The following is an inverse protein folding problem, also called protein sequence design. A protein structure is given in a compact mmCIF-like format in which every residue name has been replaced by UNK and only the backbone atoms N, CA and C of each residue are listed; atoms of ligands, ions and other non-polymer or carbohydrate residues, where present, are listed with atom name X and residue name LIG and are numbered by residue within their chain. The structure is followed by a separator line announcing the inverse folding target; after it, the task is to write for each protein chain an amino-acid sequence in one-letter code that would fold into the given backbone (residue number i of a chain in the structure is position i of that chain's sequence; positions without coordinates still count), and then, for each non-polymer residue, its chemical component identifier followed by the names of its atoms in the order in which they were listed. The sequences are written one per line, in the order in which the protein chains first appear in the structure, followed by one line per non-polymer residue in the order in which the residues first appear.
data_IF_819657499282
#
_entry.id   IF_819657499282
#
_cell.length_a   1.000
_cell.length_b   1.000
_cell.length_c   1.000
_cell.angle_alpha   90.00
_cell.angle_beta   90.00
_cell.angle_gamma   90.00
#
_symmetry.space_group_name_H-M   'P 1'
#
loop_
_entity.id
_entity.type
_entity.pdbx_description
1 polymer ?
#
# COMPACT_ATOMS: atom_id res chain seq x y z
N UNK A 1 0.42 -5.59 1.74
CA UNK A 1 1.62 -4.83 1.21
C UNK A 1 1.86 -5.48 -0.43
N UNK A 2 1.96 -6.61 -0.43
CA UNK A 2 2.23 -7.19 -1.89
C UNK A 2 1.39 -7.12 -3.08
N UNK A 3 0.91 -5.64 -3.47
CA UNK A 3 -0.31 -5.42 -3.67
C UNK A 3 0.07 -4.37 -5.55
N UNK A 4 -0.71 -3.98 -5.79
CA UNK A 4 -0.33 -3.12 -7.06
C UNK A 4 0.44 -2.21 -7.17
N UNK A 5 0.67 -1.41 -6.40
CA UNK A 5 2.12 -0.47 -6.42
C UNK A 5 3.29 -1.10 -6.92
N UNK A 6 4.25 -2.12 -6.57
CA UNK A 6 5.46 -2.52 -7.21
C UNK A 6 5.10 -3.19 -8.70
N UNK A 7 3.76 -3.62 -9.36
CA UNK A 7 4.02 -3.67 -10.61
C UNK A 7 3.28 -2.32 -11.60
N UNK A 8 3.22 -1.66 -10.75
CA UNK A 8 2.50 -0.01 -11.63
C UNK A 8 3.40 1.25 -11.38
N UNK A 9 4.12 1.11 -10.29
CA UNK A 9 4.57 2.80 -10.39
C UNK A 9 6.01 2.62 -10.75
N UNK A 10 6.76 1.71 -11.04
CA UNK A 10 7.84 2.14 -12.16
C UNK A 10 8.01 3.18 -13.25
N UNK A 11 6.58 2.71 -13.67
CA UNK A 11 6.21 3.34 -14.98
C UNK A 11 5.92 5.09 -14.83
N UNK A 12 5.44 5.45 -13.59
CA UNK A 12 5.55 6.88 -13.38
C UNK A 12 6.95 7.35 -13.35
N UNK A 13 7.99 6.35 -12.61
CA UNK A 13 9.29 6.76 -12.02
C UNK A 13 10.17 7.01 -12.81
N UNK A 14 10.22 6.21 -14.13
CA UNK A 14 11.06 6.34 -15.08
C UNK A 14 11.08 6.86 -16.45
N UNK A 15 9.70 8.30 -16.25
CA UNK A 15 9.15 8.96 -16.78
C UNK A 15 10.30 10.26 -16.25
N UNK A 16 10.98 10.07 -14.91
CA UNK A 16 10.56 11.59 -14.13
C UNK A 16 12.53 11.49 -14.23
N UNK A 17 13.07 10.27 -13.63
CA UNK A 17 14.15 9.33 -13.57
C UNK A 17 14.91 8.61 -14.40
N UNK A 18 15.63 9.23 -15.55
CA UNK A 18 15.98 8.45 -16.54
C UNK A 18 17.77 7.79 -15.95
N UNK A 19 17.78 6.95 -14.55
CA UNK A 19 18.63 6.45 -14.47
C UNK A 19 18.25 5.39 -13.24
N UNK A 20 19.15 4.32 -13.21
CA UNK A 20 19.04 2.81 -12.89
C UNK A 20 19.38 3.22 -11.75
N UNK A 21 20.58 3.50 -11.15
CA UNK A 21 20.89 3.29 -9.85
C UNK A 21 19.86 4.09 -9.10
N UNK A 22 19.26 5.37 -9.43
CA UNK A 22 18.65 5.96 -8.63
C UNK A 22 17.37 5.55 -8.20
N UNK A 23 16.99 5.12 -9.88
CA UNK A 23 15.53 4.32 -9.43
C UNK A 23 15.37 3.28 -8.30
N UNK A 24 16.57 2.05 -8.40
CA UNK A 24 16.56 1.57 -7.22
C UNK A 24 16.91 1.62 -6.03
N UNK A 25 17.47 2.64 -5.83
CA UNK A 25 17.95 3.57 -4.69
C UNK A 25 16.41 4.02 -4.16
N UNK A 26 15.20 4.50 -4.93
CA UNK A 26 13.98 4.54 -4.27
C UNK A 26 13.45 3.68 -3.38
N UNK A 27 13.56 2.40 -4.03
CA UNK A 27 12.70 1.20 -3.59
C UNK A 27 13.50 0.70 -2.27
N UNK A 28 14.96 0.70 -2.44
CA UNK A 28 15.79 0.62 -0.78
C UNK A 28 15.07 1.32 -0.08
N UNK A 29 14.93 2.49 -0.22
CA UNK A 29 14.99 3.99 0.73
C UNK A 29 13.52 3.39 1.19
N UNK A 30 12.30 3.79 0.11
CA UNK A 30 11.05 2.98 0.63
C UNK A 30 10.68 2.15 1.63
N UNK A 31 11.88 1.03 1.03
CA UNK A 31 10.99 0.16 2.41
C UNK A 31 12.01 0.20 3.58
N UNK A 32 13.33 0.88 3.74
CA UNK A 32 13.80 1.47 4.68
C UNK A 32 12.54 1.99 5.63
N UNK A 33 12.16 2.79 4.87
CA UNK A 33 11.23 3.94 5.68
C UNK A 33 10.20 2.92 6.09
N UNK A 34 9.28 2.06 5.19
CA UNK A 34 8.50 1.32 5.94
C UNK A 34 8.67 0.51 6.92
N UNK A 35 10.01 -0.07 7.03
CA UNK A 35 10.18 -1.30 7.89
C UNK A 35 10.86 0.03 9.32
N UNK A 36 11.40 0.76 8.89
CA UNK A 36 11.25 2.24 10.25
C UNK A 36 9.69 2.51 10.98
N UNK A 37 8.87 2.50 9.79
CA UNK A 37 7.25 2.66 10.55
C UNK A 37 7.41 1.23 11.21
N UNK A 38 7.28 0.29 10.79
CA UNK A 38 6.68 -1.26 11.24
C UNK A 38 7.31 -1.37 12.64
N UNK A 39 8.64 -1.31 12.78
CA UNK A 39 9.25 -1.33 13.74
C UNK A 39 8.46 0.05 15.20
N UNK A 40 8.34 0.82 14.85
CA UNK A 40 7.70 1.89 15.34
C UNK A 40 6.01 1.29 16.19
N UNK A 41 5.42 1.01 14.85
CA UNK A 41 3.71 0.71 14.79
C UNK A 41 3.62 -0.34 16.12
N UNK A 42 4.97 -1.37 15.51
CA UNK A 42 5.00 -2.67 17.03
C UNK A 42 4.97 -2.25 17.97
N UNK A 43 5.42 -1.15 18.75
CA UNK A 43 5.58 -0.70 19.91
C UNK A 43 4.20 -0.41 20.24
N UNK A 44 3.96 1.13 19.01
CA UNK A 44 2.30 1.49 19.83
C UNK A 44 1.17 0.23 19.88
N UNK A 45 1.14 -0.40 18.69
CA UNK A 45 0.29 -1.58 18.19
C UNK A 45 0.04 -2.60 19.04
N UNK A 46 1.10 -3.15 20.41
CA UNK A 46 1.34 -4.05 20.67
C UNK A 46 1.13 -3.20 22.47
N UNK A 47 1.48 -1.94 22.81
CA UNK A 47 1.33 -1.21 23.56
C UNK A 47 -0.64 -0.90 24.00
N UNK A 48 -0.95 -0.73 22.76
CA UNK A 48 -2.52 -0.43 22.99
C UNK A 48 -3.31 -1.75 21.74
N UNK A 49 -3.73 -2.59 22.05
CA UNK A 49 -4.27 -3.67 21.45
C UNK A 49 -5.26 -3.72 21.33
N UNK A 50 -5.96 -2.46 20.43
CA UNK A 50 -7.43 -2.97 19.86
C UNK A 50 -7.45 -2.41 18.39
N UNK A 51 -8.13 -2.97 17.84
CA UNK A 51 -8.90 -2.87 16.11
C UNK A 51 -8.99 -1.44 15.94
N UNK A 52 -8.71 -0.72 14.61
CA UNK A 52 -9.39 0.42 14.35
C UNK A 52 -7.80 1.56 13.47
N UNK A 53 -6.59 0.89 14.08
CA UNK A 53 -5.47 1.39 13.46
C UNK A 53 -4.85 2.88 13.95
N UNK A 54 -5.01 3.72 13.31
CA UNK A 54 -4.76 5.09 13.08
C UNK A 54 -5.48 5.47 14.24
N UNK A 55 -6.92 5.51 13.87
CA UNK A 55 -8.36 6.12 14.59
C UNK A 55 -7.59 5.59 15.77
N UNK A 56 -7.60 4.66 16.54
CA UNK A 56 -7.64 4.33 17.89
C UNK A 56 -6.69 4.67 18.27
N UNK A 57 -5.26 4.84 17.76
CA UNK A 57 -3.44 5.21 17.98
C UNK A 57 -3.90 6.79 18.46
N UNK A 58 -4.35 7.06 17.30
CA UNK A 58 -4.11 8.85 17.79
C UNK A 58 -5.23 9.31 18.45
N UNK A 59 -6.28 8.32 18.62
CA UNK A 59 -6.87 8.85 19.67
C UNK A 59 -6.70 8.56 21.12
N UNK A 60 -6.09 8.14 21.32
CA UNK A 60 -5.15 8.08 22.42
C UNK A 60 -3.86 8.54 22.92
N UNK A 61 -2.96 8.86 22.01
CA UNK A 61 -1.94 9.59 21.92
C UNK A 61 -2.14 11.15 22.03
N UNK A 62 -3.41 11.64 20.98
CA UNK A 62 -2.89 12.64 20.33
C UNK A 62 -4.67 13.49 21.38
N UNK A 63 -5.65 13.00 20.44
CA UNK A 63 -6.92 13.93 20.97
C UNK A 63 -8.00 12.81 20.09
N UNK A 64 -9.62 12.58 20.62
CA UNK A 64 -10.60 11.98 19.75
C UNK A 64 -10.74 12.58 18.69
N UNK A 65 -10.37 13.78 18.45
CA UNK A 65 -10.64 14.55 16.76
C UNK A 65 -9.67 14.14 15.97
N UNK A 66 -8.19 14.08 15.99
CA UNK A 66 -7.24 13.50 15.42
C UNK A 66 -7.66 12.24 15.36
N UNK A 67 -7.76 11.52 15.99
CA UNK A 67 -8.44 10.03 16.06
C UNK A 67 -9.40 10.14 15.04
N UNK A 68 -10.40 10.48 14.60
CA UNK A 68 -11.80 10.54 14.03
C UNK A 68 -11.08 11.16 12.62
N UNK A 69 -10.34 12.04 12.41
CA UNK A 69 -9.90 12.87 11.07
C UNK A 69 -9.07 11.33 10.43
N UNK A 70 -8.42 10.69 11.10
CA UNK A 70 -7.41 9.70 10.34
C UNK A 70 -8.25 8.30 10.57
N UNK A 71 -9.41 8.69 10.76
CA UNK A 71 -10.50 7.00 10.79
C UNK A 71 -10.91 7.43 9.40
N UNK A 72 -11.43 8.36 9.00
CA UNK A 72 -11.83 9.19 7.64
C UNK A 72 -11.43 8.94 6.80
N UNK A 73 -9.88 9.51 6.98
CA UNK A 73 -8.73 9.38 5.73
C UNK A 73 -8.86 7.44 5.54
N UNK A 74 -8.48 6.92 6.95
CA UNK A 74 -8.47 6.03 6.89
C UNK A 74 -9.34 5.11 5.59
N UNK A 75 -10.73 4.73 6.34
CA UNK A 75 -11.97 4.30 5.67
C UNK A 75 -12.19 4.89 3.78
N UNK A 76 -11.64 6.41 3.83
CA UNK A 76 -11.86 6.79 2.15
C UNK A 76 -10.92 6.11 1.31
N UNK A 77 -9.18 6.70 1.86
CA UNK A 77 -7.87 6.71 0.90
C UNK A 77 -7.12 5.81 1.95
N UNK A 78 -7.39 5.28 3.01
CA UNK A 78 -6.74 4.00 3.28
C UNK A 78 -7.15 2.02 2.13
N UNK A 79 -8.32 2.59 2.17
CA UNK A 79 -9.26 1.28 1.84
C UNK A 79 -9.73 1.53 0.62
N UNK A 80 -10.58 2.40 0.62
CA UNK A 80 -11.76 2.61 -0.76
C UNK A 80 -10.68 2.88 -1.78
N UNK A 81 -9.82 3.97 -1.73
CA UNK A 81 -9.03 4.60 -2.68
C UNK A 81 -7.66 3.25 -3.75
N UNK A 82 -7.43 2.68 -2.29
CA UNK A 82 -6.64 1.11 -2.70
C UNK A 82 -7.65 -0.13 -3.48
N UNK A 83 -8.60 -0.03 -2.58
CA UNK A 83 -9.58 -1.01 -3.96
C UNK A 83 -9.52 -0.59 -4.76
N UNK A 84 -9.92 1.12 -5.14
CA UNK A 84 -10.40 1.29 -6.62
C UNK A 84 -9.12 0.80 -7.44
N UNK A 85 -7.97 1.39 -7.20
CA UNK A 85 -6.73 1.39 -7.23
C UNK A 85 -6.39 -0.53 -8.01
N UNK A 86 -6.40 -1.06 -6.86
CA UNK A 86 -6.57 -2.12 -7.60
C UNK A 86 -7.17 -2.83 -8.34
N UNK A 87 -8.45 -2.32 -8.38
CA UNK A 87 -9.22 -3.07 -9.81
C UNK A 87 -9.32 -2.39 -11.10
N UNK A 88 -8.88 -1.16 -11.55
CA UNK A 88 -8.55 -0.35 -12.31
C UNK A 88 -7.43 -0.96 -12.77
N UNK A 89 -6.00 -1.42 -11.91
CA UNK A 89 -5.22 -2.33 -12.27
C UNK A 89 -5.64 -3.09 -13.11
N UNK A 90 -6.23 -4.00 -11.98
CA UNK A 90 -6.50 -5.45 -12.68
C UNK A 90 -7.46 -4.77 -13.62
N UNK A 91 -8.44 -4.00 -14.31
CA UNK A 91 -8.78 -4.06 -15.87
C UNK A 91 -7.76 -3.43 -16.51
N UNK A 92 -7.15 -2.78 -16.10
CA UNK A 92 -5.79 -2.77 -17.40
C UNK A 92 -5.20 -3.96 -18.09
N UNK A 93 -4.81 -4.55 -16.63
CA UNK A 93 -3.81 -5.77 -17.01
C UNK A 93 -4.67 -6.99 -18.03
N UNK A 94 -6.33 -6.72 -17.79
CA UNK A 94 -6.96 -7.56 -18.52
C UNK A 94 -7.51 -7.16 -20.05
N UNK A 95 -7.34 -5.72 -20.19
CA UNK A 95 -7.87 -5.11 -21.29
C UNK A 95 -6.35 -5.24 -22.97
N UNK A 96 -5.27 -5.54 -21.66
CA UNK A 96 -4.14 -6.05 -22.60
C UNK A 96 -4.23 -7.21 -23.25
N UNK A 97 -4.70 -8.32 -22.73
CA UNK A 97 -4.96 -9.50 -23.38
C UNK A 97 -6.30 -9.54 -24.28
N UNK A 98 -7.67 -8.82 -23.64
CA UNK A 98 -8.75 -9.22 -24.19
C UNK A 98 -9.08 -7.17 -24.75
N UNK A 99 -8.91 -6.92 -25.68
CA UNK A 99 -8.75 -5.47 -26.12
C UNK A 99 -10.07 -5.16 -25.82
N UNK A 100 -11.49 -5.75 -26.28
CA UNK A 100 -12.78 -5.71 -26.67
C UNK A 100 -13.18 -5.68 -25.03
N UNK A 101 -12.49 -5.91 -24.02
CA UNK A 101 -13.01 -5.77 -22.26
C UNK A 101 -12.79 -4.17 -21.81
N UNK A 102 -14.06 -3.39 -21.48
CA UNK A 102 -13.79 -2.14 -20.86
C UNK A 102 -13.44 -2.58 -19.02
N UNK A 103 -12.17 -2.22 -19.05
CA UNK A 103 -11.17 -2.24 -17.97
C UNK A 103 -11.96 -1.66 -16.90
N UNK A 104 -12.91 -0.34 -17.10
CA UNK A 104 -13.23 0.27 -15.64
C UNK A 104 -14.50 -0.42 -15.52
N UNK A 105 -14.76 -0.80 -16.38
CA UNK A 105 -16.96 -1.37 -16.14
C UNK A 105 -16.51 -2.73 -15.25
N UNK A 106 -15.10 -3.72 -15.79
CA UNK A 106 -15.00 -5.11 -15.69
C UNK A 106 -14.24 -4.60 -13.84
N UNK A 107 -13.29 -3.78 -13.83
CA UNK A 107 -12.61 -3.05 -11.93
C UNK A 107 -14.33 -2.69 -11.19
N UNK A 108 -15.37 -2.13 -11.72
CA UNK A 108 -16.59 -1.55 -10.94
C UNK A 108 -16.97 -3.36 -10.64
N UNK A 109 -16.92 -4.04 -11.65
CA UNK A 109 -18.30 -5.48 -11.29
C UNK A 109 -17.10 -5.95 -10.50
N UNK A 110 -16.24 -6.15 -10.62
CA UNK A 110 -15.26 -7.37 -9.47
C UNK A 110 -15.40 -6.86 -8.45
N UNK A 111 -15.13 -5.42 -7.72
CA UNK A 111 -15.66 -4.71 -6.90
C UNK A 111 -16.82 -4.88 -5.84
N UNK A 112 -17.82 -5.01 -6.77
CA UNK A 112 -19.15 -5.15 -6.18
C UNK A 112 -19.40 -6.85 -5.89
N UNK A 113 -18.97 -7.52 -7.28
CA UNK A 113 -19.07 -9.27 -6.50
C UNK A 113 -18.42 -9.57 -5.38
N UNK A 114 -17.07 -9.05 -5.03
CA UNK A 114 -16.35 -9.19 -4.03
C UNK A 114 -17.08 -8.46 -2.97
N UNK A 115 -17.05 -7.25 -3.21
CA UNK A 115 -18.54 -7.01 -1.73
C UNK A 115 -19.63 -7.45 -1.36
N UNK A 116 -19.92 -8.10 -2.21
CA UNK A 116 -21.04 -8.77 -2.53
C UNK A 116 -21.14 -10.17 -1.53
N UNK A 117 -20.14 -11.21 -2.20
CA UNK A 117 -19.10 -12.04 -0.90
C UNK A 117 -19.00 -12.06 0.35
N UNK A 118 -18.36 -10.56 0.32
CA UNK A 118 -17.41 -10.54 2.21
C UNK A 118 -19.07 -10.08 3.24
N UNK A 119 -20.05 -9.52 2.27
CA UNK A 119 -21.38 -9.34 2.73
C UNK A 119 -22.29 -10.76 3.51
N UNK A 120 -22.13 -12.32 2.93
CA UNK A 120 -22.42 -12.95 3.32
C UNK A 120 -21.71 -13.94 4.42
N UNK A 121 -20.02 -14.03 3.92
CA UNK A 121 -19.34 -15.26 4.34
C UNK A 121 -17.92 -14.71 4.93
N UNK A 122 -17.16 -14.22 6.11
CA UNK A 122 -16.24 -14.30 6.72
C UNK A 122 -15.04 -15.18 6.82
N UNK A 123 -15.61 -16.69 7.06
CA UNK A 123 -14.86 -17.46 6.86
C UNK A 123 -13.79 -17.70 5.83
N UNK A 124 -14.42 -17.74 4.99
CA UNK A 124 -13.71 -18.27 3.75
C UNK A 124 -12.52 -16.85 3.15
N UNK A 125 -12.62 -15.72 3.60
CA UNK A 125 -11.76 -14.40 4.05
C UNK A 125 -10.61 -14.92 3.86
N UNK A 126 -10.19 -15.41 5.43
CA UNK A 126 -8.90 -15.69 6.01
C UNK A 126 -7.85 -16.63 5.11
N UNK A 127 -8.45 -17.73 4.73
CA UNK A 127 -7.71 -19.05 3.91
C UNK A 127 -7.39 -18.70 2.70
N UNK A 128 -8.57 -18.05 1.61
CA UNK A 128 -8.39 -17.25 0.58
C UNK A 128 -6.92 -16.20 0.67
N UNK A 129 -6.78 -15.30 1.61
CA UNK A 129 -6.00 -14.56 1.72
C UNK A 129 -4.38 -15.24 1.88
N UNK A 130 -4.20 -16.26 3.02
CA UNK A 130 -3.36 -17.00 3.01
C UNK A 130 -2.81 -17.46 1.85
N UNK A 131 -3.58 -18.24 0.90
CA UNK A 131 -3.29 -19.07 -0.28
C UNK A 131 -2.91 -18.24 -1.16
N UNK A 132 -3.56 -16.87 -1.25
CA UNK A 132 -3.38 -15.96 -2.61
C UNK A 132 -1.98 -15.14 -2.25
N UNK A 133 -1.55 -14.84 -1.16
CA UNK A 133 -0.63 -14.23 -0.72
C UNK A 133 0.60 -15.44 -0.81
N UNK A 134 1.00 -16.70 -0.88
CA UNK A 134 1.49 -17.60 -0.77
C UNK A 134 1.80 -17.89 -2.79
N UNK A 135 0.44 -17.49 -3.30
CA UNK A 135 1.22 -17.76 -4.75
C UNK A 135 1.58 -16.39 -5.44
N UNK A 136 1.24 -15.52 -4.34
CA UNK A 136 1.43 -13.81 -5.14
C UNK A 136 3.19 -13.93 -4.66
N UNK A 137 3.98 -14.28 -3.66
CA UNK A 137 5.36 -14.19 -3.49
C UNK A 137 6.00 -15.48 -4.32
N UNK A 138 4.95 -16.45 -4.59
CA UNK A 138 5.75 -17.65 -5.48
C UNK A 138 5.90 -17.50 -6.75
N UNK A 139 4.83 -16.85 -7.68
CA UNK A 139 5.10 -15.95 -8.40
C UNK A 139 5.68 -15.02 -8.67
N UNK A 140 6.35 -13.82 -8.05
CA UNK A 140 7.06 -12.85 -8.14
C UNK A 140 8.55 -13.76 -8.19
N UNK A 141 8.76 -14.78 -7.23
CA UNK A 141 10.11 -15.44 -6.87
C UNK A 141 10.38 -16.40 -8.52
N UNK A 142 9.54 -17.09 -8.82
CA UNK A 142 9.22 -17.82 -9.99
C UNK A 142 9.86 -16.29 -11.47
N UNK A 143 9.37 -15.17 -11.16
CA UNK A 143 9.42 -14.52 -12.16
C UNK A 143 10.92 -13.77 -12.28
N UNK A 144 11.56 -13.14 -11.16
CA UNK A 144 12.72 -13.11 -10.90
C UNK A 144 13.66 -14.71 -11.25
N UNK A 145 13.42 -14.99 -11.04
CA UNK A 145 14.22 -15.95 -11.23
C UNK A 145 14.04 -16.69 -12.99
N UNK A 146 13.37 -16.82 -13.48
CA UNK A 146 13.30 -16.58 -15.09
C UNK A 146 13.81 -15.72 -15.66
N UNK A 147 13.30 -14.50 -15.26
CA UNK A 147 14.32 -13.27 -16.01
C UNK A 147 16.05 -13.41 -15.97
N UNK A 148 16.79 -13.66 -15.00
CA UNK A 148 18.29 -14.34 -14.51
C UNK A 148 18.40 -15.24 -16.35
N UNK A 149 17.53 -15.97 -16.76
CA UNK A 149 17.55 -16.77 -18.06
C UNK A 149 17.20 -16.39 -18.97
N UNK A 150 17.41 -15.55 -19.50
CA UNK A 150 17.07 -14.69 -20.77
C UNK A 150 17.88 -14.22 -21.87
N UNK A 151 17.97 -14.58 -22.70
CA UNK A 151 19.19 -14.70 -23.87
C UNK A 151 19.77 -13.40 -23.65
N UNK A 152 19.10 -12.44 -24.17
CA UNK A 152 19.87 -10.67 -24.35
C UNK A 152 19.44 -9.54 -23.36
N UNK A 153 19.72 -9.84 -22.29
CA UNK A 153 19.03 -8.73 -20.82
C UNK A 153 19.97 -7.99 -21.24
N UNK A 154 19.45 -6.81 -20.82
CA UNK A 154 19.97 -5.52 -21.01
C UNK A 154 21.43 -5.00 -19.62
N UNK A 155 22.14 -4.37 -20.36
CA UNK A 155 23.43 -3.79 -19.79
C UNK A 155 23.15 -2.88 -18.80
N UNK A 156 22.74 -3.00 -17.64
CA UNK A 156 22.30 -1.74 -16.75
C UNK A 156 23.48 -1.92 -15.59
N UNK A 157 23.80 -0.64 -15.26
CA UNK A 157 25.13 -0.28 -14.02
C UNK A 157 23.53 -0.37 -12.80
N UNK A 158 23.83 -1.06 -11.74
CA UNK A 158 23.30 -0.29 -10.36
C UNK A 158 24.45 0.35 -9.51
N UNK A 159 25.84 0.43 -9.97
CA UNK A 159 26.70 1.21 -9.07
C UNK A 159 26.18 3.12 -9.20
N UNK A 160 26.48 3.62 -8.35
CA UNK A 160 26.15 5.22 -8.90
C UNK A 160 26.98 5.69 -9.40
N UNK A 161 26.67 6.78 -10.00
CA UNK A 161 27.49 7.92 -11.00
C UNK A 161 27.32 9.18 -10.15
N UNK A 162 28.32 10.16 -10.33
CA UNK A 162 28.30 11.34 -10.33
C UNK A 162 26.83 12.34 -10.43
N UNK A 163 26.55 11.78 -11.96
CA UNK A 163 24.88 12.34 -12.17
C UNK A 163 24.09 12.26 -10.94
N UNK A 164 24.01 10.88 -10.91
CA UNK A 164 23.17 10.61 -10.26
C UNK A 164 22.77 10.83 -8.44
N UNK A 165 23.82 11.75 -8.18
CA UNK A 165 23.96 12.11 -6.82
C UNK A 165 22.95 13.68 -6.84
N UNK A 166 22.78 14.20 -8.05
CA UNK A 166 21.85 15.23 -8.50
C UNK A 166 20.41 15.16 -8.64
N UNK A 167 20.20 13.58 -9.24
CA UNK A 167 19.22 13.00 -9.51
C UNK A 167 18.59 12.88 -7.88
N UNK A 168 19.05 12.22 -7.04
CA UNK A 168 18.80 11.74 -5.62
C UNK A 168 17.68 13.13 -4.73
N UNK A 169 19.03 14.02 -4.82
CA UNK A 169 18.58 15.30 -3.97
C UNK A 169 17.57 16.26 -4.76
N UNK A 170 16.95 15.67 -5.75
CA UNK A 170 16.42 16.72 -6.92
C UNK A 170 14.47 16.17 -6.26
N UNK A 171 13.53 17.44 -6.53
CA UNK A 171 12.53 17.27 -6.59
C UNK A 171 11.65 16.20 -6.71
N UNK A 172 12.17 15.73 -8.48
CA UNK A 172 11.76 14.52 -9.28
C UNK A 172 11.84 13.30 -8.27
N UNK A 173 12.92 13.13 -7.45
CA UNK A 173 13.30 11.64 -6.31
C UNK A 173 12.26 11.88 -5.53
N UNK A 174 11.85 13.55 -4.44
CA UNK A 174 11.26 13.68 -3.70
C UNK A 174 9.80 13.25 -4.17
N UNK A 175 9.16 13.36 -5.36
CA UNK A 175 8.16 13.07 -5.74
C UNK A 175 7.99 11.29 -6.19
N UNK A 176 8.94 11.19 -6.91
CA UNK A 176 8.76 9.40 -7.19
C UNK A 176 9.17 8.57 -5.91
N UNK A 177 9.54 9.15 -4.78
CA UNK A 177 9.14 8.21 -3.42
C UNK A 177 7.88 8.43 -3.24
N UNK A 178 6.65 9.05 -3.21
CA UNK A 178 5.36 9.02 -2.98
C UNK A 178 4.79 7.66 -3.75
N UNK A 179 5.12 7.55 -4.66
CA UNK A 179 4.41 6.31 -5.68
C UNK A 179 4.92 5.30 -4.56
N UNK A 180 6.68 5.13 -4.57
CA UNK A 180 7.04 3.95 -3.92
C UNK A 180 6.64 3.50 -2.33
N UNK A 181 6.29 5.18 -1.51
CA UNK A 181 5.68 4.93 -0.48
C UNK A 181 4.21 4.39 -0.19
N UNK A 182 3.50 5.04 -1.85
CA UNK A 182 2.32 4.10 -1.68
C UNK A 182 2.59 2.62 -1.98
N UNK A 183 3.51 2.50 -3.24
CA UNK A 183 3.32 0.78 -3.22
C UNK A 183 4.10 -0.26 -1.92
N UNK A 184 4.63 0.43 -0.91
CA UNK A 184 4.83 0.09 0.05
C UNK A 184 3.66 -0.33 1.71
N UNK A 185 2.71 0.27 1.05
CA UNK A 185 1.36 0.87 2.26
C UNK A 185 0.61 -0.40 2.23
N UNK A 186 0.17 -0.77 3.44
CA UNK A 186 0.01 -1.94 4.23
C UNK A 186 0.54 -2.48 4.95
N UNK A 187 1.72 -2.14 5.18
CA UNK A 187 3.09 -2.57 6.16
C UNK A 187 2.09 -2.62 7.05
N UNK A 188 1.80 -1.43 8.10
CA UNK A 188 0.67 -1.51 9.13
C UNK A 188 -0.81 -1.51 9.29
N UNK A 189 -1.37 -2.79 8.23
CA UNK A 189 -2.73 -3.59 7.72
C UNK A 189 -2.39 -4.01 9.24
N UNK A 190 -1.82 -4.63 9.92
CA UNK A 190 -1.90 -5.93 10.83
C UNK A 190 -2.92 -4.89 11.81
N UNK A 191 -2.17 -3.84 11.66
CA UNK A 191 -2.81 -2.73 13.68
C UNK A 191 -4.40 -2.67 13.65
N UNK A 192 -5.00 -2.61 12.23
CA UNK A 192 -6.62 -2.13 12.02
C UNK A 192 -7.25 -3.64 12.36
N UNK A 193 -6.29 -4.83 12.52
CA UNK A 193 -7.35 -5.62 13.13
C UNK A 193 -6.41 -6.70 14.32
N UNK A 194 -5.72 -5.65 14.80
CA UNK A 194 -4.73 -5.65 16.34
C UNK A 194 -6.06 -6.52 17.29
N UNK A 195 -6.96 -6.55 17.52
CA UNK A 195 -7.60 -7.13 18.54
C UNK A 195 -8.69 -8.49 17.98
N UNK A 196 -8.13 -9.15 16.94
CA UNK A 196 -8.65 -10.57 16.21
C UNK A 196 -6.86 -11.13 16.14
N UNK A 197 -5.46 -10.89 16.85
CA UNK A 197 -4.44 -11.74 16.43
C UNK A 197 -4.40 -12.01 18.34
N UNK A 198 -3.65 -13.89 17.70
CA UNK A 198 -3.62 -13.76 19.21
C UNK A 198 -2.19 -13.49 19.87
N UNK A 199 -2.32 -13.23 21.12
CA UNK A 199 -0.98 -12.79 21.87
C UNK A 199 -0.29 -11.57 21.03
N UNK A 200 -0.97 -10.23 20.81
CA UNK A 200 -0.61 -9.54 20.19
C UNK A 200 0.73 -8.55 20.47
N UNK A 201 1.09 -8.32 21.54
CA UNK A 201 2.29 -7.79 22.23
C UNK A 201 3.61 -8.44 21.57
N UNK A 202 2.87 -9.80 21.16
CA UNK A 202 4.23 -10.85 20.59
C UNK A 202 4.11 -10.99 19.13
N UNK A 203 3.11 -11.23 18.87
CA UNK A 203 2.72 -11.00 16.92
C UNK A 203 2.71 -10.55 16.55
N UNK A 204 1.93 -9.44 16.66
CA UNK A 204 1.93 -7.84 15.83
C UNK A 204 3.37 -7.25 15.37
N UNK A 205 3.87 -7.17 16.20
CA UNK A 205 5.20 -6.92 16.12
C UNK A 205 6.26 -7.29 15.06
N UNK A 206 6.10 -8.71 15.38
CA UNK A 206 6.42 -9.67 13.84
C UNK A 206 6.20 -9.94 12.90
N UNK A 207 4.56 -10.09 13.03
CA UNK A 207 4.05 -9.62 11.46
C UNK A 207 4.60 -8.41 10.55
N UNK A 208 4.02 -7.27 11.56
CA UNK A 208 4.72 -6.18 10.80
C UNK A 208 6.36 -6.07 10.04
N UNK A 209 6.79 -6.37 10.84
CA UNK A 209 8.47 -6.47 10.59
C UNK A 209 9.08 -7.36 9.78
N UNK A 210 8.51 -8.56 10.31
CA UNK A 210 8.82 -9.44 8.95
C UNK A 210 8.13 -9.19 7.14
N UNK A 211 7.16 -9.35 7.26
CA UNK A 211 6.48 -8.82 6.40
C UNK A 211 6.99 -7.00 5.68
N UNK A 212 7.63 -6.34 6.15
CA UNK A 212 7.82 -5.29 5.58
C UNK A 212 9.40 -5.75 5.18
N UNK A 213 10.13 -6.38 5.91
CA UNK A 213 11.31 -7.16 5.44
C UNK A 213 11.34 -7.81 4.33
N UNK A 214 10.71 -8.93 3.99
CA UNK A 214 10.60 -9.52 3.07
C UNK A 214 9.99 -9.07 1.96
N UNK A 215 9.21 -7.59 1.64
CA UNK A 215 8.14 -7.39 0.80
C UNK A 215 9.42 -6.04 0.03
N UNK A 216 10.36 -5.22 1.30
CA UNK A 216 11.46 -5.11 0.47
C UNK A 216 11.99 -5.36 -0.47
N UNK A 217 12.92 -6.53 0.11
CA UNK A 217 13.69 -7.73 -0.63
C UNK A 217 13.13 -7.94 -1.84
N UNK A 218 12.00 -8.47 -2.26
CA UNK A 218 10.96 -8.83 -3.13
C UNK A 218 10.91 -7.63 -4.15
N UNK A 219 10.78 -6.33 -3.66
CA UNK A 219 10.46 -5.09 -4.51
C UNK A 219 11.80 -5.00 -4.62
N UNK A 220 12.75 -5.03 -4.35
CA UNK A 220 13.72 -4.14 -4.65
C UNK A 220 14.46 -5.21 -6.02
N UNK A 221 14.02 -6.87 -5.97
CA UNK A 221 14.69 -7.60 -6.44
C UNK A 221 13.68 -7.29 -7.92
N UNK A 222 11.94 -7.07 -7.79
CA UNK A 222 11.32 -7.08 -9.05
C UNK A 222 11.57 -6.10 -9.84
N UNK A 223 12.12 -4.99 -9.19
CA UNK A 223 12.32 -3.69 -10.08
C UNK A 223 13.68 -3.83 -10.54
N UNK A 224 14.90 -4.23 -10.07
CA UNK A 224 15.93 -4.01 -10.76
C UNK A 224 15.56 -5.46 -11.51
N UNK A 225 14.59 -6.46 -11.64
CA UNK A 225 14.39 -7.38 -12.81
C UNK A 225 13.70 -6.54 -14.50
N UNK A 226 12.63 -5.75 -13.87
CA UNK A 226 11.83 -4.66 -14.83
C UNK A 226 12.60 -3.69 -15.62
N UNK A 227 13.76 -3.54 -14.83
CA UNK A 227 14.76 -2.71 -15.83
C UNK A 227 15.60 -3.57 -16.43
N UNK A 228 16.11 -4.72 -15.88
CA UNK A 228 17.09 -5.54 -16.70
C UNK A 228 16.59 -6.18 -18.06
N UNK A 229 15.01 -6.30 -17.85
CA UNK A 229 14.21 -7.22 -19.04
C UNK A 229 13.81 -5.25 -20.11
N UNK A 230 13.45 -4.54 -19.91
CA UNK A 230 12.63 -3.59 -20.49
C UNK A 230 13.38 -2.51 -20.56
N UNK A 231 13.67 -1.45 -21.34
CA UNK A 231 14.22 -0.57 -21.85
C UNK A 231 13.43 0.55 -20.88
N UNK A 232 13.99 1.58 -20.50
CA UNK A 232 13.32 2.94 -19.63
C UNK A 232 12.11 3.85 -20.44
N UNK A 233 12.35 4.10 -21.39
CA UNK A 233 11.29 4.26 -22.79
C UNK A 233 10.11 3.65 -22.91
N UNK A 234 10.23 2.61 -23.03
CA UNK A 234 9.15 1.30 -23.18
C UNK A 234 7.98 1.52 -21.82
N UNK A 235 9.00 1.85 -20.86
CA UNK A 235 8.45 1.52 -19.64
C UNK A 235 7.75 2.56 -19.08
N UNK A 236 8.03 4.27 -19.53
CA UNK A 236 7.81 5.23 -19.24
C UNK A 236 5.84 5.87 -19.68
N UNK A 237 5.42 5.88 -18.05
CA UNK A 237 3.79 6.53 -17.94
C UNK A 237 3.34 4.37 -18.24
N UNK A 238 3.36 4.07 -18.41
CA UNK A 238 2.74 2.50 -18.44
C UNK A 238 2.39 1.69 -17.11
N UNK A 239 1.02 1.23 -17.06
CA UNK A 239 0.45 0.78 -15.64
C UNK A 239 0.73 -0.50 -15.57
N UNK A 240 0.89 -1.11 -16.85
CA UNK A 240 1.19 -2.71 -17.14
C UNK A 240 2.41 -3.29 -17.20
N UNK A 241 3.60 -2.63 -16.27
CA UNK A 241 4.93 -3.09 -16.46
C UNK A 241 5.21 -4.35 -16.13
N UNK A 242 4.58 -5.04 -15.80
CA UNK A 242 4.41 -6.30 -15.43
C UNK A 242 4.33 -7.53 -16.62
N UNK A 243 3.34 -7.13 -17.19
CA UNK A 243 3.16 -7.50 -18.28
C UNK A 243 4.38 -7.37 -19.70
N UNK A 244 4.93 -6.20 -19.73
CA UNK A 244 5.95 -5.56 -20.80
C UNK A 244 7.35 -6.80 -20.39
N UNK A 245 7.99 -6.25 -18.98
CA UNK A 245 9.06 -7.52 -18.48
C UNK A 245 8.49 -8.86 -18.83
N UNK A 246 7.28 -9.05 -18.62
CA UNK A 246 7.08 -10.78 -18.89
C UNK A 246 6.67 -10.91 -20.33
N UNK A 247 6.75 -9.78 -21.62
CA UNK A 247 7.38 -10.47 -22.50
C UNK A 247 8.16 -10.74 -22.94
N UNK A 248 9.17 -10.04 -22.47
CA UNK A 248 10.51 -10.41 -22.90
C UNK A 248 11.48 -11.15 -22.07
N UNK A 249 10.40 -11.83 -20.89
CA UNK A 249 11.05 -13.23 -20.26
C UNK A 249 10.37 -14.50 -20.65
N UNK A 250 9.34 -14.39 -21.64
CA UNK A 250 8.26 -15.90 -21.35
C UNK A 250 7.80 -15.60 -23.33
N UNK A 251 7.78 -14.56 -24.23
CA UNK A 251 7.53 -14.35 -24.92
C UNK A 251 5.90 -13.88 -24.92
N UNK A 252 5.59 -13.78 -26.03
CA UNK A 252 3.57 -13.15 -26.34
C UNK A 252 2.90 -13.81 -25.61
N UNK A 253 2.85 -15.16 -25.57
CA UNK A 253 1.91 -15.91 -24.67
C UNK A 253 2.28 -15.96 -23.10
N UNK A 254 3.56 -16.08 -23.31
CA UNK A 254 3.67 -16.23 -21.39
C UNK A 254 3.30 -14.54 -21.18
N UNK A 255 3.96 -13.60 -21.59
CA UNK A 255 3.55 -12.23 -21.10
C UNK A 255 1.98 -12.06 -20.66
N UNK A 256 1.17 -12.74 -21.66
CA UNK A 256 -0.43 -12.63 -21.93
C UNK A 256 -0.80 -13.58 -20.49
N UNK A 257 -0.20 -14.42 -20.20
CA UNK A 257 -0.66 -15.09 -19.48
C UNK A 257 -0.16 -14.69 -17.47
N UNK A 258 1.07 -14.07 -17.82
CA UNK A 258 1.61 -13.07 -16.74
C UNK A 258 0.32 -12.23 -16.57
N UNK A 259 0.18 -11.28 -17.09
CA UNK A 259 -0.85 -10.31 -17.28
C UNK A 259 -1.98 -10.77 -16.42
N UNK A 260 -2.81 -11.87 -17.03
CA UNK A 260 -3.72 -12.48 -16.54
C UNK A 260 -3.67 -13.17 -15.13
N UNK A 261 -2.33 -13.81 -14.55
CA UNK A 261 -2.13 -13.98 -12.98
C UNK A 261 -1.96 -12.60 -12.35
N UNK A 262 -1.25 -11.78 -12.92
CA UNK A 262 -1.29 -10.55 -12.10
C UNK A 262 -2.90 -9.80 -11.87
N UNK A 263 -3.93 -9.63 -13.01
CA UNK A 263 -4.98 -9.60 -12.55
C UNK A 263 -5.62 -10.28 -11.88
N UNK A 264 -5.39 -12.08 -11.98
CA UNK A 264 -6.19 -12.57 -10.91
C UNK A 264 -5.78 -12.41 -9.42
N UNK A 265 -4.53 -12.25 -9.73
CA UNK A 265 -3.62 -11.84 -7.92
C UNK A 265 -4.26 -10.16 -6.92
N UNK A 266 -4.61 -9.46 -8.14
CA UNK A 266 -5.59 -8.34 -7.39
C UNK A 266 -6.55 -8.58 -7.09
N UNK A 267 -7.38 -9.26 -7.65
CA UNK A 267 -9.06 -9.69 -6.53
C UNK A 267 -8.43 -9.97 -5.58
N UNK A 268 -7.42 -10.91 -5.26
CA UNK A 268 -7.31 -10.81 -4.11
C UNK A 268 -6.84 -9.87 -2.87
N UNK A 269 -6.19 -8.08 -3.36
CA UNK A 269 -6.16 -7.19 -2.76
C UNK A 269 -7.24 -6.36 -2.68
N UNK A 270 -7.94 -6.58 -3.79
CA UNK A 270 -9.68 -5.74 -3.12
C UNK A 270 -10.57 -6.61 -2.08
N UNK A 271 -10.15 -7.62 -2.43
CA UNK A 271 -10.77 -9.01 -1.59
C UNK A 271 -10.05 -8.48 -0.16
N UNK A 272 -9.06 -8.29 0.39
CA UNK A 272 -8.78 -8.22 1.31
C UNK A 272 -8.76 -6.50 2.22
N UNK A 273 -8.60 -5.46 0.88
CA UNK A 273 -9.32 -4.13 1.37
C UNK A 273 -10.63 -4.15 1.94
N UNK A 274 -11.83 -4.51 1.12
CA UNK A 274 -13.34 -4.67 1.48
C UNK A 274 -13.42 -5.50 2.46
N UNK A 275 -12.53 -6.60 3.01
CA UNK A 275 -12.47 -6.74 4.28
C UNK A 275 -11.99 -6.23 5.07
N UNK A 276 -10.92 -5.34 5.15
CA UNK A 276 -10.43 -4.37 6.49
C UNK A 276 -11.20 -3.22 6.60
N UNK A 277 -11.41 -2.81 5.81
CA UNK A 277 -11.88 -1.29 5.44
C UNK A 277 -13.07 -0.95 6.59
N UNK A 278 -14.14 -1.87 6.36
CA UNK A 278 -15.43 -1.86 6.57
C UNK A 278 -15.70 -1.73 8.36
N UNK A 279 -14.54 -2.39 9.10
CA UNK A 279 -14.20 -2.51 9.96
C UNK A 279 -13.95 -1.37 11.24
N UNK A 280 -13.10 -0.21 10.30
CA UNK A 280 -13.21 1.21 10.93
C UNK A 280 -14.26 1.83 10.92
N UNK A 281 -15.21 1.83 9.89
CA UNK A 281 -16.10 2.60 10.07
C UNK A 281 -17.15 2.38 11.46
N UNK A 282 -17.26 0.57 11.27
CA UNK A 282 -18.00 0.20 12.73
C UNK A 282 -17.68 0.00 13.77
N UNK A 283 -15.89 0.33 13.88
CA UNK A 283 -15.15 0.65 15.35
C UNK A 283 -15.47 2.09 15.58
N UNK A 284 -15.64 2.97 14.38
CA UNK A 284 -15.59 4.80 15.08
C UNK A 284 -17.80 4.46 15.25
N UNK A 285 -18.11 3.55 14.47
CA UNK A 285 -19.94 3.79 14.92
C UNK A 285 -19.86 3.44 16.02
N UNK A 286 -19.06 2.24 16.67
CA UNK A 286 -19.45 2.06 18.32
C UNK A 286 -18.90 3.07 19.39
N UNK A 287 -18.04 3.78 18.59
CA UNK A 287 -17.51 4.88 20.18
C UNK A 287 -18.07 5.86 19.40
N UNK A 288 -18.96 6.45 18.58
CA UNK A 288 -19.92 7.72 18.23
C UNK A 288 -21.46 7.58 18.20
N UNK A 289 -22.16 7.80 18.63
CA UNK A 289 -23.61 7.98 18.70
C UNK A 289 -23.84 8.61 17.30
N UNK A 290 -23.08 9.41 16.61
CA UNK A 290 -23.42 9.91 15.04
C UNK A 290 -23.34 9.29 13.93
N UNK A 291 -22.43 8.17 14.02
CA UNK A 291 -22.58 7.44 13.11
C UNK A 291 -22.41 5.61 13.99
N UNK A 292 -23.26 5.73 14.52
CA UNK A 292 -24.25 4.27 15.55
C UNK A 292 -24.48 3.30 13.80
N UNK A 293 -25.00 4.24 12.61
CA UNK A 293 -25.34 3.08 11.62
C UNK A 293 -24.57 2.15 11.15
N UNK A 294 -22.58 2.38 11.07
CA UNK A 294 -22.12 1.79 10.86
C UNK A 294 -21.81 0.48 11.51
N UNK A 295 -21.93 0.48 13.18
CA UNK A 295 -21.86 -0.23 13.84
C UNK A 295 -22.57 -1.19 14.21
N UNK A 296 -23.83 -1.43 13.37
CA UNK A 296 -25.13 -2.25 12.85
C UNK A 296 -24.37 -3.28 12.22
N UNK A 297 -24.30 -4.56 12.93
CA UNK A 297 -23.75 -6.12 12.50
C UNK A 297 -24.70 -6.54 11.93
N UNK A 298 -25.21 -7.08 11.00
CA UNK A 298 -25.55 -8.67 10.19
C UNK A 298 -25.51 -9.85 11.21
N UNK A 299 -26.40 -10.75 10.89
CA UNK A 299 -26.50 -12.15 12.28
C UNK A 299 -24.89 -12.66 11.68
N UNK A 300 -24.52 -12.70 10.71
CA UNK A 300 -23.17 -13.11 10.70
C UNK A 300 -21.86 -12.12 11.12
N UNK A 301 -21.84 -11.24 12.04
CA UNK A 301 -21.03 -10.44 12.57
C UNK A 301 -20.22 -8.91 11.44
N UNK A 302 -21.30 -9.06 10.23
CA UNK A 302 -20.85 -8.29 9.18
C UNK A 302 -21.03 -6.78 9.40
N UNK A 303 -20.55 -5.69 9.17
CA UNK A 303 -20.83 -4.18 9.23
C UNK A 303 -21.51 -4.14 8.18
N UNK A 304 -22.78 -4.62 7.46
CA UNK A 304 -23.12 -4.71 6.02
C UNK A 304 -23.16 -2.89 5.32
N UNK A 305 -23.56 -2.09 6.49
CA UNK A 305 -24.07 -0.17 6.09
C UNK A 305 -22.35 -0.01 5.86
N UNK A 306 -21.23 -0.10 6.35
CA UNK A 306 -20.23 0.52 6.29
C UNK A 306 -19.72 -0.43 5.05
N UNK A 307 -19.44 -1.60 4.88
CA UNK A 307 -19.11 -2.46 3.87
C UNK A 307 -19.58 -1.55 2.19
N UNK A 308 -21.50 -1.31 2.06
CA UNK A 308 -21.36 -0.58 1.52
C UNK A 308 -21.52 1.06 1.22
N UNK A 309 -20.72 1.70 2.39
CA UNK A 309 -20.40 2.89 2.49
C UNK A 309 -18.88 2.76 1.58
N UNK A 310 -18.44 1.79 2.03
CA UNK A 310 -16.75 1.92 1.04
C UNK A 310 -16.82 1.38 -0.31
N UNK A 311 -18.01 0.62 -0.56
CA UNK A 311 -18.22 0.20 -2.08
C UNK A 311 -18.68 1.11 -2.90
N UNK A 312 -19.63 2.31 -2.20
CA UNK A 312 -19.73 3.31 -2.93
C UNK A 312 -18.76 4.38 -3.31
N UNK A 313 -18.03 4.70 -2.07
CA UNK A 313 -16.93 5.71 -2.38
C UNK A 313 -15.81 5.20 -3.36
N UNK A 314 -15.39 3.94 -3.31
CA UNK A 314 -14.64 2.91 -4.04
C UNK A 314 -14.91 3.33 -5.56
N UNK A 315 -16.29 2.69 -5.77
CA UNK A 315 -16.76 3.05 -7.28
C UNK A 315 -16.94 4.56 -7.89
N UNK A 316 -17.17 5.17 -6.80
CA UNK A 316 -17.08 6.74 -7.31
C UNK A 316 -15.27 6.98 -7.86
N UNK A 317 -14.43 6.31 -7.03
CA UNK A 317 -12.98 6.55 -7.26
C UNK A 317 -12.78 5.76 -9.11
N UNK A 318 -13.41 4.40 -9.17
CA UNK A 318 -13.21 3.93 -10.40
C UNK A 318 -13.71 4.83 -11.22
N UNK A 319 -14.73 5.80 -11.62
CA UNK A 319 -15.50 6.78 -12.05
C UNK A 319 -14.72 7.71 -12.53
N UNK A 320 -14.27 8.65 -11.59
CA UNK A 320 -13.76 9.95 -11.74
C UNK A 320 -12.76 10.31 -11.79
N UNK A 321 -11.48 9.29 -11.06
CA UNK A 321 -10.40 9.85 -10.92
C UNK A 321 -9.36 8.72 -11.49
N UNK A 322 -8.31 9.69 -12.07
CA UNK A 322 -7.48 8.99 -12.74
C UNK A 322 -6.46 7.59 -11.82
N UNK A 323 -5.92 6.74 -12.48
CA UNK A 323 -5.21 6.49 -11.59
C UNK A 323 -3.92 7.34 -10.27
N UNK A 324 -3.32 7.63 -11.40
CA UNK A 324 -2.32 8.25 -10.53
C UNK A 324 -2.66 9.88 -9.85
N UNK A 325 -3.87 10.03 -9.78
CA UNK A 325 -4.53 11.30 -8.98
C UNK A 325 -4.86 10.32 -7.42
N UNK A 326 -5.43 9.62 -8.01
CA UNK A 326 -6.51 8.41 -6.42
C UNK A 326 -4.58 8.01 -5.51
N UNK A 327 -3.89 7.42 -6.54
CA UNK A 327 -2.65 7.37 -6.01
C UNK A 327 -1.69 7.99 -4.60
N UNK A 328 -1.85 9.93 -5.44
CA UNK A 328 -0.86 10.62 -5.48
C UNK A 328 -1.53 11.26 -3.84
N UNK A 329 -3.05 11.32 -4.19
CA UNK A 329 -3.58 11.85 -2.85
C UNK A 329 -3.42 10.79 -1.69
N UNK A 330 -3.91 9.62 -1.70
CA UNK A 330 -4.01 8.91 -0.96
C UNK A 330 -2.37 8.57 -0.47
N UNK A 331 -1.30 8.61 -1.25
CA UNK A 331 0.19 8.57 -0.17
C UNK A 331 0.27 9.82 0.49
N UNK A 332 0.19 11.03 -0.21
CA UNK A 332 0.42 12.02 0.81
C UNK A 332 -0.77 12.03 1.83
N UNK A 333 -2.00 11.75 2.00
CA UNK A 333 -2.78 12.04 3.06
C UNK A 333 -2.28 10.74 4.06
N UNK A 334 -2.09 9.21 3.44
CA UNK A 334 -1.53 8.26 4.76
C UNK A 334 -0.53 8.71 5.29
N UNK A 335 0.37 9.24 4.17
CA UNK A 335 2.25 9.11 5.00
C UNK A 335 1.93 10.15 5.97
N UNK A 336 0.94 11.36 5.78
CA UNK A 336 1.19 12.41 7.32
C UNK A 336 0.14 11.73 8.68
N UNK A 337 -0.67 11.32 8.13
CA UNK A 337 -1.32 10.24 9.17
C UNK A 337 -0.45 9.20 9.98
N UNK A 338 -0.08 8.27 9.39
CA UNK A 338 1.32 7.71 9.74
C UNK A 338 2.55 8.42 10.21
N UNK A 339 2.96 9.07 9.72
CA UNK A 339 4.28 10.41 10.45
C UNK A 339 3.71 10.74 12.13
N UNK A 340 2.68 11.34 11.97
CA UNK A 340 1.66 11.72 12.82
C UNK A 340 2.25 10.26 13.90
N UNK A 341 1.08 9.28 13.29
CA UNK A 341 1.51 7.81 14.57
C UNK A 341 2.29 7.51 14.45
N UNK A 342 3.75 7.16 14.28
CA UNK A 342 4.98 7.47 14.31
C UNK A 342 5.87 8.46 15.45
N UNK A 343 4.96 9.56 15.01
CA UNK A 343 5.76 10.44 15.70
C UNK A 343 4.70 10.70 17.48
N UNK A 344 4.31 9.60 17.60
CA UNK A 344 2.77 9.12 18.85
C UNK A 344 3.76 8.52 19.62
N UNK A 345 4.92 7.68 19.46
CA UNK A 345 5.88 6.98 20.09
C UNK A 345 6.57 7.51 21.06
N UNK A 346 7.11 8.64 20.92
CA UNK A 346 7.64 9.60 21.37
C UNK A 346 6.43 10.17 22.77
N UNK A 347 5.81 11.07 21.72
CA UNK A 347 4.63 11.65 23.09
C UNK A 347 3.93 10.50 24.09
N UNK A 348 3.89 9.33 23.63
CA UNK A 348 3.23 8.39 24.39
C UNK A 348 3.89 7.82 25.79
N UNK A 349 5.52 8.10 25.21
CA UNK A 349 6.62 7.90 26.45
C UNK A 349 6.30 8.79 27.16
N UNK A 350 6.43 10.30 26.96
CA UNK A 350 5.75 11.26 28.00
C UNK A 350 4.53 10.92 29.22
N UNK A 351 3.81 10.74 27.67
CA UNK A 351 2.25 10.93 28.65
C UNK A 351 1.78 9.71 29.47
N UNK A 352 2.61 8.70 29.10
CA UNK A 352 2.14 7.61 29.65
C UNK A 352 3.29 6.61 29.89
N UNK A 353 4.19 6.94 30.68
CA UNK A 353 5.76 6.34 30.95
C UNK A 353 5.19 5.08 31.68
N UNK A 354 4.52 4.83 32.65
CA UNK A 354 4.16 3.28 33.27
C UNK A 354 3.49 2.55 32.50
N UNK A 355 3.00 2.56 31.15
CA UNK A 355 2.53 1.78 29.99
C UNK A 355 2.90 0.18 29.96
N UNK A 356 2.64 -0.81 29.81
CA UNK A 356 3.41 -1.83 29.58
C UNK A 356 3.66 -1.86 28.34
N UNK A 357 4.63 -2.24 27.64
CA UNK A 357 5.52 -2.43 26.35
C UNK A 357 5.65 -3.34 26.06
N UNK A 358 4.84 -4.69 25.70
CA UNK A 358 5.24 -5.75 25.34
C UNK A 358 6.81 -5.99 24.48
N UNK A 359 6.66 -4.75 23.48
CA UNK A 359 7.62 -4.66 22.34
C UNK A 359 8.37 -3.31 22.69
N UNK A 360 9.61 -3.05 22.33
CA UNK A 360 10.05 -1.57 22.39
C UNK A 360 10.61 -1.05 21.02
N UNK A 361 10.65 -0.51 20.45
CA UNK A 361 11.18 -0.32 19.02
C UNK A 361 12.40 -0.56 19.17
N UNK A 362 13.17 -1.12 18.09
CA UNK A 362 14.57 -1.26 18.53
C UNK A 362 15.43 -0.08 17.81
N UNK A 363 16.29 0.43 18.02
CA UNK A 363 16.55 1.64 17.49
C UNK A 363 16.27 3.20 17.66
N UNK A 364 15.59 2.72 18.86
CA UNK A 364 14.92 4.38 19.47
C UNK A 364 15.63 5.42 20.01
N UNK A 365 15.80 6.32 19.61
CA UNK A 365 15.55 7.40 19.15
C UNK A 365 15.28 7.87 17.52
N UNK A 366 16.43 6.98 17.27
CA UNK A 366 17.07 7.17 15.71
C UNK A 366 15.74 6.39 14.37
N UNK A 367 15.42 4.98 14.53
CA UNK A 367 14.29 4.72 13.85
C UNK A 367 12.97 5.32 13.51
N UNK A 368 12.43 5.65 14.51
CA UNK A 368 11.01 6.80 13.67
C UNK A 368 11.65 8.09 13.67
N UNK A 369 13.12 8.55 14.07
CA UNK A 369 13.31 9.81 13.17
C UNK A 369 13.61 9.90 12.08
N UNK A 370 14.02 8.86 11.55
CA UNK A 370 14.59 8.32 10.35
C UNK A 370 13.52 8.19 9.23
N UNK A 371 12.45 7.42 9.90
CA UNK A 371 10.73 7.40 9.41
C UNK A 371 10.32 9.03 9.57
N UNK A 372 10.60 9.56 10.13
CA UNK A 372 9.75 10.81 10.28
C UNK A 372 10.10 12.34 8.98
N UNK A 373 11.50 12.05 9.17
CA UNK A 373 12.69 13.30 8.33
C UNK A 373 12.25 13.24 7.17
N UNK A 374 12.03 11.39 6.53
CA UNK A 374 12.32 11.17 5.09
C UNK A 374 10.81 11.13 4.70
N UNK A 375 9.72 11.31 5.69
CA UNK A 375 8.54 11.54 5.24
C UNK A 375 8.26 13.10 5.15
N UNK A 376 9.00 13.41 6.08
CA UNK A 376 8.51 15.39 6.16
C UNK A 376 9.15 15.86 4.77
N UNK A 377 10.26 15.36 4.39
CA UNK A 377 10.86 15.44 2.83
C UNK A 377 10.08 14.99 2.01
N UNK A 378 9.63 13.96 2.00
CA UNK A 378 8.89 13.96 0.56
C UNK A 378 7.62 14.54 0.62
N UNK A 379 7.03 14.74 2.11
CA UNK A 379 5.51 15.37 1.89
C UNK A 379 5.52 17.14 1.46
N UNK A 380 7.04 17.95 1.92
CA UNK A 380 7.23 19.09 1.71
C UNK A 380 7.34 19.45 0.05
N UNK A 381 8.13 18.16 -0.39
CA UNK A 381 8.36 18.57 -2.52
C UNK A 381 7.15 18.19 -2.57
N UNK A 382 6.26 17.46 -2.17
CA UNK A 382 5.18 17.14 -2.93
C UNK A 382 4.04 18.33 -3.10
N UNK A 383 3.73 19.40 -1.82
CA UNK A 383 3.46 20.86 -1.79
C UNK A 383 4.07 21.71 -2.49
N UNK A 384 5.14 21.37 -2.87
CA UNK A 384 5.71 22.37 -3.31
C UNK A 384 5.76 22.20 -5.16
N UNK A 385 5.68 21.33 -5.50
CA UNK A 385 5.51 20.87 -7.11
C UNK A 385 4.11 20.19 -7.50
N UNK A 386 3.18 19.51 -6.55
CA UNK A 386 2.14 19.53 -6.89
C UNK A 386 1.19 19.91 -6.00
N UNK A 387 1.12 21.31 -6.10
CA UNK A 387 0.29 22.19 -5.11
C UNK A 387 -1.59 21.83 -5.08
N UNK A 388 -1.90 21.94 -6.52
CA UNK A 388 -2.97 21.76 -6.77
C UNK A 388 -3.86 20.51 -6.37
N UNK A 389 -2.93 19.34 -6.31
CA UNK A 389 -3.61 17.96 -6.33
C UNK A 389 -3.37 18.03 -4.09
N UNK A 390 -2.46 18.74 -3.91
CA UNK A 390 -2.00 18.46 -2.10
C UNK A 390 -3.38 19.28 -1.49
N UNK A 391 -3.54 20.37 -2.26
CA UNK A 391 -5.05 21.60 -1.80
C UNK A 391 -5.89 20.29 -1.57
N UNK A 392 -6.40 19.83 -2.75
CA UNK A 392 -7.47 19.16 -3.10
C UNK A 392 -8.00 17.93 -1.95
N UNK A 393 -6.48 17.50 -1.40
CA UNK A 393 -6.70 16.25 -0.73
C UNK A 393 -6.75 16.71 0.98
N UNK A 394 -6.53 17.84 1.18
CA UNK A 394 -6.52 18.54 2.60
C UNK A 394 -7.92 18.62 2.81
N UNK A 395 -9.14 19.64 1.95
CA UNK A 395 -10.50 19.14 2.47
C UNK A 395 -11.24 19.92 0.97
#
# INVERSE_FOLDING_TARGET
MVGTGVFTSLGFQVAEIPSIFPLIFLWVVGGIIALCGALTYGELGAAMPRSGGEYHLLSKIYHPIIGFISGWVSVTLGFAAPTALAAIALGKYTEVVFPSVDGTHLAAMVVVVISIIHSYSVRLGSLFQNTATFLKVLLILIFVVAAFFIPAPQNISVLPKWSDIQLIVSPSFAVSLIYVSYAYTGWNAAVYIAGEIKDPGKNLPRSLFTGAAIVLLLYVLLNYIFLYTVPLEDLAGKVEIGFLSAINIFGTTGGKLMSMLIALLLVSTVSAMVFVGPRISMIMGEDMPVLAIFSKKSRNGIPVNALLFQLVVTLLFIYTSSFEQVLIYAAFMLTFFTSLTVFGVFVLRIKMPALPRPYKTWGYPITPAIYILLNVWIMVYVVLERTAETLIGMG
#
